data_IF_237200189794
#
_entry.id   IF_237200189794
#
_cell.length_a   1.000
_cell.length_b   1.000
_cell.length_c   1.000
_cell.angle_alpha   90.00
_cell.angle_beta   90.00
_cell.angle_gamma   90.00
#
_symmetry.space_group_name_H-M   'P 1'
#
loop_
_entity.id
_entity.type
_entity.pdbx_description
1 polymer ?
#
# COMPACT_ATOMS: atom_id res chain seq x y z
N UNK A 1 -24.86 10.39 13.81
CA UNK A 1 -23.33 10.42 13.43
C UNK A 1 -23.22 8.82 13.24
N UNK A 2 -23.56 7.79 14.58
CA UNK A 2 -23.14 6.61 14.41
C UNK A 2 -23.91 5.48 13.14
N UNK A 3 -24.96 5.97 12.57
CA UNK A 3 -25.75 5.85 11.87
C UNK A 3 -25.32 5.54 10.46
N UNK A 4 -24.27 6.73 10.28
CA UNK A 4 -23.38 6.51 8.85
C UNK A 4 -21.72 5.33 8.77
N UNK A 5 -21.67 5.42 10.06
CA UNK A 5 -20.42 4.39 10.59
C UNK A 5 -20.73 2.71 10.50
N UNK A 6 -22.29 2.81 10.98
CA UNK A 6 -22.46 0.95 10.53
C UNK A 6 -23.08 0.81 9.14
N UNK A 7 -23.41 1.88 8.33
CA UNK A 7 -23.51 1.65 6.71
C UNK A 7 -22.40 1.93 6.01
N UNK A 8 -21.40 2.20 6.35
CA UNK A 8 -20.16 1.91 5.95
C UNK A 8 -19.33 0.75 6.61
N UNK A 9 -19.27 0.37 7.74
CA UNK A 9 -18.90 -1.45 7.59
C UNK A 9 -19.54 -1.97 7.01
N UNK A 10 -21.19 -1.75 7.13
CA UNK A 10 -22.22 -3.24 5.84
C UNK A 10 -21.88 -2.84 4.94
N UNK A 11 -21.49 -2.09 3.61
CA UNK A 11 -21.02 -1.59 2.83
C UNK A 11 -19.81 -2.38 2.55
N UNK A 12 -18.81 -2.48 3.19
CA UNK A 12 -17.08 -2.90 3.59
C UNK A 12 -17.58 -4.48 3.86
N UNK A 13 -18.21 -4.97 4.71
CA UNK A 13 -18.56 -6.04 4.71
C UNK A 13 -19.24 -7.17 3.46
N UNK A 14 -20.10 -6.04 2.57
CA UNK A 14 -20.42 -6.74 1.02
C UNK A 14 -19.79 -6.49 0.21
N UNK A 15 -18.47 -5.41 0.52
CA UNK A 15 -17.25 -5.49 -0.81
C UNK A 15 -16.43 -6.87 -0.24
N UNK A 16 -15.98 -7.38 1.16
CA UNK A 16 -15.38 -8.52 1.29
C UNK A 16 -16.12 -9.65 0.54
N UNK A 17 -17.11 -10.13 1.08
CA UNK A 17 -18.02 -11.09 -0.14
C UNK A 17 -18.07 -10.92 -1.08
N UNK A 18 -18.19 -9.78 -1.79
CA UNK A 18 -17.60 -9.81 -3.25
C UNK A 18 -16.41 -9.96 -3.93
N UNK A 19 -14.90 -9.58 -3.25
CA UNK A 19 -13.47 -9.98 -3.23
C UNK A 19 -13.23 -11.30 -3.74
N UNK A 20 -13.97 -12.03 -2.61
CA UNK A 20 -13.80 -13.49 -2.73
C UNK A 20 -14.56 -14.18 -3.86
N UNK A 21 -15.93 -13.55 -4.54
CA UNK A 21 -16.15 -13.96 -5.84
C UNK A 21 -15.36 -14.01 -7.21
N UNK A 22 -14.46 -12.47 -7.40
CA UNK A 22 -13.45 -12.56 -7.96
C UNK A 22 -12.59 -13.45 -8.38
N UNK A 23 -11.86 -14.24 -6.88
CA UNK A 23 -10.80 -15.41 -6.99
C UNK A 23 -11.41 -16.40 -7.75
N UNK A 24 -13.08 -16.77 -8.36
CA UNK A 24 -12.80 -17.55 -9.82
C UNK A 24 -13.57 -17.09 -10.75
N UNK A 25 -12.44 -15.96 -10.94
CA UNK A 25 -12.65 -15.24 -12.71
C UNK A 25 -10.89 -16.10 -13.29
N UNK A 26 -10.17 -16.34 -12.40
CA UNK A 26 -9.11 -17.03 -13.02
C UNK A 26 -9.28 -18.37 -13.45
N UNK A 27 -10.49 -18.66 -13.71
CA UNK A 27 -11.07 -19.75 -15.20
C UNK A 27 -11.60 -19.56 -15.94
N UNK A 28 -11.75 -18.66 -16.15
CA UNK A 28 -12.24 -18.07 -17.81
C UNK A 28 -11.18 -17.48 -18.88
N UNK A 29 -10.23 -17.83 -18.53
CA UNK A 29 -8.78 -17.90 -19.87
C UNK A 29 -8.05 -19.36 -19.37
N UNK A 30 -8.47 -20.82 -19.86
CA UNK A 30 -8.88 -20.80 -21.63
C UNK A 30 -7.32 -20.39 -22.72
N UNK A 31 -6.65 -21.84 -22.15
CA UNK A 31 -6.23 -22.79 -23.12
C UNK A 31 -5.83 -23.95 -22.46
N UNK A 32 -6.51 -24.71 -22.61
CA UNK A 32 -6.81 -26.26 -22.57
C UNK A 32 -6.34 -26.50 -23.87
N UNK A 33 -5.21 -27.22 -24.02
CA UNK A 33 -4.72 -28.15 -25.14
C UNK A 33 -3.80 -28.02 -26.25
N UNK A 34 -2.18 -27.49 -25.75
CA UNK A 34 -1.51 -27.43 -26.48
C UNK A 34 -1.01 -29.12 -26.71
N UNK A 35 -0.99 -29.93 -27.63
CA UNK A 35 -0.48 -31.01 -28.43
C UNK A 35 1.05 -31.35 -28.03
N UNK A 36 1.20 -33.04 -27.37
CA UNK A 36 2.53 -33.16 -27.02
C UNK A 36 3.29 -32.84 -28.40
N UNK A 37 4.14 -31.91 -28.46
CA UNK A 37 5.48 -31.92 -29.68
C UNK A 37 6.49 -31.67 -28.70
N UNK A 38 7.59 -32.45 -28.86
CA UNK A 38 8.69 -32.49 -27.89
C UNK A 38 9.53 -31.34 -28.27
N UNK A 39 9.74 -29.93 -28.27
CA UNK A 39 9.96 -28.69 -28.22
C UNK A 39 11.51 -28.93 -27.51
N UNK A 40 12.69 -29.32 -27.99
CA UNK A 40 14.08 -28.99 -27.97
C UNK A 40 14.14 -27.83 -27.42
N UNK A 41 13.74 -27.58 -25.92
CA UNK A 41 13.92 -26.22 -25.31
C UNK A 41 15.68 -25.70 -25.22
N UNK A 42 15.74 -24.31 -26.24
CA UNK A 42 16.98 -23.45 -26.03
C UNK A 42 17.37 -23.09 -24.40
N UNK A 43 18.82 -23.17 -24.31
CA UNK A 43 19.17 -22.71 -23.22
C UNK A 43 18.91 -21.55 -22.27
N UNK A 44 18.49 -20.53 -23.40
CA UNK A 44 18.10 -19.16 -23.16
C UNK A 44 16.53 -19.18 -22.70
N UNK A 45 15.68 -20.57 -23.22
CA UNK A 45 14.56 -20.16 -22.90
C UNK A 45 13.85 -21.13 -21.09
N UNK A 46 15.14 -21.48 -20.92
CA UNK A 46 15.49 -22.23 -19.39
C UNK A 46 15.70 -21.24 -18.50
N UNK A 47 16.54 -20.09 -18.28
CA UNK A 47 16.82 -19.15 -17.39
C UNK A 47 15.53 -18.11 -17.32
N UNK A 48 15.19 -17.98 -18.56
CA UNK A 48 13.47 -17.23 -18.63
C UNK A 48 12.64 -18.01 -17.70
N UNK A 49 11.97 -19.06 -17.81
CA UNK A 49 11.82 -19.89 -17.02
C UNK A 49 11.83 -19.81 -15.69
N UNK A 50 12.60 -20.23 -15.42
CA UNK A 50 13.32 -19.94 -13.83
C UNK A 50 13.39 -18.46 -13.00
N UNK A 51 13.58 -17.31 -13.72
CA UNK A 51 12.74 -16.19 -13.74
C UNK A 51 11.79 -15.96 -13.42
N UNK A 52 10.60 -16.14 -14.37
CA UNK A 52 9.03 -16.25 -14.33
C UNK A 52 8.94 -17.13 -12.87
N UNK A 53 8.65 -18.23 -13.10
CA UNK A 53 9.00 -19.27 -11.33
C UNK A 53 9.17 -18.21 -10.14
N UNK A 54 10.50 -17.86 -10.17
CA UNK A 54 10.68 -16.77 -8.79
C UNK A 54 9.33 -15.71 -8.80
N UNK A 55 8.75 -14.98 -9.59
CA UNK A 55 8.53 -13.73 -10.06
C UNK A 55 6.68 -14.47 -9.55
N UNK A 56 6.48 -16.04 -10.00
CA UNK A 56 5.20 -16.03 -9.56
C UNK A 56 5.16 -16.65 -7.81
N UNK A 57 6.12 -16.88 -7.57
CA UNK A 57 6.40 -17.52 -6.36
C UNK A 57 6.14 -16.28 -5.44
N UNK A 58 7.03 -15.09 -5.45
CA UNK A 58 7.12 -13.65 -4.95
C UNK A 58 5.38 -13.22 -5.25
N UNK A 59 4.56 -13.05 -6.74
CA UNK A 59 3.48 -12.24 -6.71
C UNK A 59 2.28 -13.51 -5.42
N UNK A 60 2.71 -14.80 -5.67
CA UNK A 60 1.71 -15.98 -4.23
C UNK A 60 2.25 -15.14 -2.93
N UNK A 61 3.36 -15.03 -2.75
CA UNK A 61 3.65 -14.25 -1.40
C UNK A 61 2.40 -12.66 -1.16
N UNK A 62 3.00 -12.39 -2.13
CA UNK A 62 2.24 -10.70 -1.78
C UNK A 62 0.56 -10.51 -2.29
N UNK A 63 0.00 -11.76 -3.04
CA UNK A 63 -1.23 -11.96 -2.70
C UNK A 63 -1.75 -11.82 -1.57
N UNK A 64 -0.84 -13.61 -1.13
CA UNK A 64 -1.35 -13.81 0.67
C UNK A 64 -1.17 -12.24 1.62
N UNK A 65 -0.74 -11.09 1.18
CA UNK A 65 -0.85 -10.10 2.36
C UNK A 65 -2.08 -9.63 3.24
N UNK A 66 -2.45 -9.83 4.10
CA UNK A 66 -3.85 -9.16 4.32
C UNK A 66 -3.78 -7.97 4.50
N UNK A 67 -4.93 -7.20 3.74
CA UNK A 67 -4.60 -5.59 3.26
C UNK A 67 -5.69 -4.79 4.37
N UNK A 68 -5.88 -4.17 5.36
CA UNK A 68 -6.43 -3.23 6.28
C UNK A 68 -7.42 -2.38 5.00
N UNK A 69 -8.62 -1.79 5.50
CA UNK A 69 -9.78 -0.92 4.81
C UNK A 69 -8.91 0.87 4.48
N UNK A 70 -8.97 0.99 3.24
CA UNK A 70 -8.26 2.15 3.28
C UNK A 70 -9.20 3.32 4.00
N UNK A 71 -10.38 3.61 4.52
CA UNK A 71 -10.82 4.21 5.47
C UNK A 71 -10.36 4.09 7.08
N UNK A 72 -9.85 3.04 7.13
CA UNK A 72 -9.67 2.79 8.61
C UNK A 72 -7.87 3.03 8.36
N UNK A 73 -7.08 2.98 7.37
CA UNK A 73 -5.46 3.71 7.16
C UNK A 73 -6.10 5.18 6.98
N UNK A 74 -7.11 5.42 6.57
CA UNK A 74 -6.72 7.20 6.59
C UNK A 74 -7.38 8.00 7.70
N UNK A 75 -8.02 7.11 8.37
CA UNK A 75 -8.53 7.89 9.89
C UNK A 75 -7.26 7.50 10.61
N UNK A 76 -6.25 6.63 10.67
CA UNK A 76 -5.49 6.05 11.33
C UNK A 76 -3.90 7.36 11.35
N UNK A 77 -4.17 7.42 9.83
CA UNK A 77 -3.24 8.73 9.58
C UNK A 77 -3.64 10.12 9.80
N UNK A 78 -4.82 10.35 9.53
CA UNK A 78 -5.71 11.54 10.29
C UNK A 78 -4.98 11.77 12.07
N UNK A 79 -5.72 10.48 12.42
CA UNK A 79 -5.32 10.87 14.06
C UNK A 79 -3.70 11.16 14.47
N UNK A 80 -3.05 10.43 13.64
CA UNK A 80 -1.63 10.79 13.86
C UNK A 80 -1.04 12.21 13.61
N UNK A 81 -1.42 12.51 12.67
CA UNK A 81 -0.98 13.76 12.10
C UNK A 81 -1.50 14.89 12.96
N UNK A 82 -3.25 14.53 13.57
CA UNK A 82 -3.71 15.50 14.92
C UNK A 82 -2.92 15.70 16.31
N UNK A 83 -2.26 14.36 16.50
CA UNK A 83 -1.79 14.53 17.82
C UNK A 83 -0.73 15.17 17.41
N UNK A 84 0.51 14.94 16.64
CA UNK A 84 1.32 15.43 16.24
C UNK A 84 1.61 16.69 15.67
N UNK A 85 0.35 17.51 15.46
CA UNK A 85 0.08 18.72 14.42
C UNK A 85 0.82 19.70 15.62
N UNK A 86 0.82 19.88 16.85
CA UNK A 86 1.05 20.73 17.95
C UNK A 86 2.43 20.61 18.13
N UNK A 87 3.33 19.92 17.84
CA UNK A 87 4.79 19.35 17.95
C UNK A 87 5.64 19.61 17.06
N UNK A 88 4.98 20.31 15.50
CA UNK A 88 5.45 20.27 14.72
C UNK A 88 5.83 21.28 14.65
N UNK A 89 6.89 21.97 14.45
CA UNK A 89 7.71 23.52 14.19
C UNK A 89 6.82 24.60 12.83
N UNK A 90 6.59 23.50 12.11
CA UNK A 90 6.46 23.93 11.11
C UNK A 90 4.87 24.14 10.89
N UNK A 91 4.07 23.49 11.39
CA UNK A 91 2.69 23.67 11.56
C UNK A 91 2.32 24.79 12.53
N UNK A 92 2.78 24.67 14.01
CA UNK A 92 2.76 25.93 14.50
C UNK A 92 3.42 26.86 14.40
N UNK A 93 4.41 27.00 14.26
CA UNK A 93 5.75 28.03 13.86
C UNK A 93 6.02 28.20 14.84
N UNK A 94 7.48 27.92 15.24
CA UNK A 94 8.34 28.62 16.35
C UNK A 94 8.66 30.11 16.62
N UNK A 95 8.39 30.28 17.58
CA UNK A 95 9.16 31.86 18.04
C UNK A 95 10.66 32.11 16.96
N UNK A 96 9.94 33.17 16.93
CA UNK A 96 11.67 33.85 16.45
C UNK A 96 13.15 33.65 17.27
N UNK A 97 12.91 33.66 18.50
CA UNK A 97 14.28 33.63 19.27
C UNK A 97 14.63 31.56 19.38
N UNK A 98 13.49 30.57 19.14
CA UNK A 98 14.04 29.75 19.42
C UNK A 98 14.23 28.78 18.11
N UNK A 99 14.42 29.68 16.95
CA UNK A 99 14.75 28.47 15.51
C UNK A 99 15.99 28.45 15.28
N UNK A 100 16.72 28.03 15.32
CA UNK A 100 18.14 27.51 14.98
C UNK A 100 18.88 27.93 14.22
N UNK A 101 17.91 27.97 13.16
CA UNK A 101 18.53 28.80 11.38
C UNK A 101 18.26 30.23 11.45
N UNK A 102 17.78 30.86 12.35
CA UNK A 102 18.00 32.59 12.54
C UNK A 102 18.97 33.16 12.96
N UNK A 103 18.95 33.91 11.80
CA UNK A 103 20.45 35.05 12.33
C UNK A 103 20.62 35.48 13.24
N UNK A 104 21.44 35.12 14.53
CA UNK A 104 21.71 35.81 15.55
C UNK A 104 21.81 37.08 15.14
N UNK A 105 21.38 38.30 15.42
CA UNK A 105 21.41 39.97 15.45
C UNK A 105 22.85 40.12 16.16
N UNK A 106 23.88 40.79 15.12
CA UNK A 106 25.22 40.88 16.02
C UNK A 106 25.23 41.92 17.17
N UNK A 107 25.20 41.73 18.08
CA UNK A 107 25.34 42.35 19.23
C UNK A 107 26.50 43.76 18.93
N UNK A 108 26.02 44.62 18.70
CA UNK A 108 27.24 45.78 18.83
C UNK A 108 27.54 46.23 19.91
N UNK A 109 28.77 45.85 20.64
CA UNK A 109 29.46 46.28 21.68
C UNK A 109 29.39 47.84 21.62
N UNK A 110 28.40 48.53 22.40
CA UNK A 110 28.87 50.17 22.46
C UNK A 110 29.33 50.56 23.82
#
# INVERSE_FOLDING_TARGET
MAVKERIYEERVRESRSKIRFESLSWRWLGCLRTSTTERRMSSKTQSSLQYAKKMVQQLRIEASIERIKVSKASADLMHYCAEHARHDPLLMGIPNSDNPFKDKKRCTIL
#
